data_IF_512559934118
#
_entry.id   IF_512559934118
#
_cell.length_a   1.000
_cell.length_b   1.000
_cell.length_c   1.000
_cell.angle_alpha   90.00
_cell.angle_beta   90.00
_cell.angle_gamma   90.00
#
_symmetry.space_group_name_H-M   'P 1'
#
loop_
_entity.id
_entity.type
_entity.pdbx_description
1 polymer ?
#
# COMPACT_ATOMS: atom_id res chain seq x y z
N UNK A 1 -9.56 -4.87 11.06
CA UNK A 1 -9.47 -5.71 10.04
C UNK A 1 -8.10 -6.81 10.92
N UNK A 2 -8.14 -7.68 10.83
CA UNK A 2 -6.62 -8.71 11.30
C UNK A 2 -6.36 -9.01 10.24
N UNK A 3 -5.17 -8.43 9.86
CA UNK A 3 -4.15 -8.44 9.06
C UNK A 3 -3.51 -9.75 8.32
N UNK A 4 -4.31 -10.63 7.60
CA UNK A 4 -3.57 -11.57 7.53
C UNK A 4 -3.59 -12.36 5.46
N UNK A 5 -2.96 -13.54 5.22
CA UNK A 5 -3.24 -13.66 4.56
C UNK A 5 -5.27 -13.30 3.08
N UNK A 6 -5.50 -14.46 4.30
CA UNK A 6 -7.15 -14.31 3.21
C UNK A 6 -7.46 -13.07 3.74
N UNK A 7 -7.60 -12.02 4.62
CA UNK A 7 -8.54 -10.99 4.55
C UNK A 7 -7.42 -9.97 3.87
N UNK A 8 -6.40 -10.23 3.58
CA UNK A 8 -5.22 -8.93 2.49
C UNK A 8 -6.26 -9.49 1.32
N UNK A 9 -5.75 -10.70 0.92
CA UNK A 9 -6.95 -11.18 -0.80
C UNK A 9 -8.13 -10.80 -0.86
N UNK A 10 -9.27 -10.58 0.36
CA UNK A 10 -10.57 -10.23 0.38
C UNK A 10 -10.46 -8.72 0.22
N UNK A 11 -9.72 -7.75 0.96
CA UNK A 11 -9.33 -6.16 0.95
C UNK A 11 -8.69 -5.95 -0.66
N UNK A 12 -7.95 -6.90 -1.25
CA UNK A 12 -7.62 -6.37 -2.47
C UNK A 12 -8.90 -6.36 -3.81
N UNK A 13 -9.52 -7.34 -3.65
CA UNK A 13 -10.79 -7.46 -4.36
C UNK A 13 -11.72 -6.60 -4.03
N UNK A 14 -12.32 -6.06 -2.75
CA UNK A 14 -12.79 -5.20 -2.02
C UNK A 14 -12.13 -3.52 -3.02
N UNK A 15 -10.87 -3.63 -3.30
CA UNK A 15 -10.49 -2.43 -4.53
C UNK A 15 -10.27 -2.32 -5.36
N UNK A 16 -9.71 -3.66 -5.74
CA UNK A 16 -9.68 -3.98 -6.93
C UNK A 16 -10.62 -4.89 -8.09
N UNK A 17 -11.25 -5.82 -7.45
CA UNK A 17 -12.09 -6.47 -7.89
C UNK A 17 -11.69 -7.93 -8.50
N UNK A 18 -11.46 -8.23 -9.70
CA UNK A 18 -11.27 -9.26 -10.06
C UNK A 18 -9.46 -9.02 -10.95
N UNK A 19 -9.28 -7.56 -10.33
CA UNK A 19 -7.95 -7.68 -11.62
C UNK A 19 -7.04 -8.20 -10.79
N UNK A 20 -5.66 -8.84 -11.54
CA UNK A 20 -4.61 -9.44 -10.89
C UNK A 20 -3.74 -8.65 -10.39
N UNK A 21 -3.47 -7.79 -11.25
CA UNK A 21 -2.22 -6.44 -11.28
C UNK A 21 -2.69 -5.34 -10.73
N UNK A 22 -2.63 -4.30 -10.16
CA UNK A 22 -2.73 -2.91 -9.44
C UNK A 22 -1.73 -2.45 -9.18
N UNK A 23 -1.95 -0.61 -9.49
CA UNK A 23 -0.29 -0.20 -8.87
C UNK A 23 -0.95 0.19 -7.82
N UNK A 24 0.31 0.88 -6.79
CA UNK A 24 -0.50 1.30 -5.43
C UNK A 24 0.33 3.12 -5.92
N UNK A 25 -0.40 3.47 -4.37
CA UNK A 25 -0.58 5.16 -4.70
C UNK A 25 1.19 5.85 -5.24
N UNK A 26 2.23 5.17 -4.97
CA UNK A 26 3.40 5.70 -5.78
C UNK A 26 3.45 5.35 -7.50
N UNK A 27 2.72 4.63 -7.57
CA UNK A 27 2.74 4.03 -9.30
C UNK A 27 3.54 2.36 -9.32
N UNK A 28 3.96 1.92 -7.78
CA UNK A 28 4.54 0.78 -8.26
C UNK A 28 3.45 -0.72 -8.48
N UNK A 29 3.75 -1.40 -9.94
CA UNK A 29 3.01 -2.62 -9.89
C UNK A 29 2.96 -3.04 -8.53
N UNK A 30 1.72 -3.94 -8.17
CA UNK A 30 1.53 -5.27 -7.66
C UNK A 30 1.00 -6.08 -7.95
N UNK A 31 1.10 -7.74 -7.95
CA UNK A 31 0.47 -8.55 -8.07
C UNK A 31 -0.11 -9.34 -7.21
N UNK A 32 -1.68 -9.53 -7.50
CA UNK A 32 -2.29 -9.96 -6.38
C UNK A 32 -2.17 -11.54 -5.87
N UNK A 33 -1.09 -12.22 -6.49
CA UNK A 33 -0.51 -13.47 -5.88
C UNK A 33 0.82 -13.40 -5.24
N UNK A 34 1.22 -11.90 -5.19
CA UNK A 34 2.09 -11.50 -4.44
C UNK A 34 2.35 -11.22 -3.27
N UNK A 35 1.18 -11.59 -2.41
CA UNK A 35 1.00 -11.14 -1.22
C UNK A 35 2.06 -11.49 0.11
N UNK A 36 2.74 -10.62 0.57
CA UNK A 36 4.10 -11.19 1.87
C UNK A 36 5.53 -11.23 1.08
N UNK A 37 4.77 -11.29 -0.32
CA UNK A 37 6.64 -11.92 -1.05
C UNK A 37 7.36 -11.47 -1.37
N UNK A 38 8.45 -10.90 -0.59
CA UNK A 38 9.27 -9.87 -1.08
C UNK A 38 10.30 -10.30 -2.25
N UNK A 39 10.34 -11.50 -2.52
CA UNK A 39 10.63 -12.16 -3.64
C UNK A 39 9.83 -12.31 -4.92
N UNK A 40 8.60 -12.00 -5.12
CA UNK A 40 7.54 -11.85 -6.06
C UNK A 40 7.80 -10.75 -7.23
N UNK A 41 8.11 -11.73 -8.27
CA UNK A 41 8.40 -10.65 -9.91
C UNK A 41 7.43 -11.53 -10.71
N UNK A 42 7.22 -10.56 -11.91
CA UNK A 42 6.48 -11.53 -13.10
C UNK A 42 6.82 -10.22 -14.06
N UNK A 43 7.23 -11.58 -15.24
CA UNK A 43 7.51 -10.65 -16.89
C UNK A 43 6.19 -10.10 -17.10
N UNK A 44 6.37 -8.60 -16.74
CA UNK A 44 4.99 -7.89 -17.42
C UNK A 44 5.80 -6.99 -18.41
N UNK A 45 4.93 -6.79 -19.85
CA UNK A 45 5.56 -6.42 -21.34
C UNK A 45 6.87 -6.95 -21.32
N UNK A 46 7.35 -7.80 -21.47
CA UNK A 46 8.46 -8.58 -21.53
C UNK A 46 9.40 -7.86 -20.56
N UNK A 47 9.12 -7.43 -19.41
CA UNK A 47 10.37 -7.10 -18.31
C UNK A 47 10.15 -7.40 -17.31
N UNK A 48 10.92 -8.06 -16.66
CA UNK A 48 10.72 -8.82 -14.86
C UNK A 48 10.77 -7.54 -13.93
N UNK A 49 9.16 -7.56 -13.69
CA UNK A 49 8.98 -6.81 -12.47
C UNK A 49 8.81 -6.83 -10.88
N UNK A 50 9.59 -6.61 -9.99
CA UNK A 50 8.83 -7.04 -8.39
C UNK A 50 7.49 -6.62 -8.39
N UNK A 51 6.64 -7.24 -7.70
CA UNK A 51 5.34 -6.86 -7.88
C UNK A 51 4.80 -7.30 -6.28
N UNK A 52 5.49 -7.81 -5.23
CA UNK A 52 5.09 -8.59 -4.18
C UNK A 52 4.55 -7.13 -3.29
N UNK A 53 3.47 -7.30 -2.89
CA UNK A 53 2.94 -6.29 -1.85
C UNK A 53 2.49 -6.65 -0.20
N UNK A 54 2.01 -5.53 0.02
CA UNK A 54 1.63 -5.52 2.15
C UNK A 54 0.39 -4.72 2.00
N UNK A 55 -0.33 -5.04 3.09
CA UNK A 55 -1.09 -4.14 3.55
C UNK A 55 0.19 -2.88 4.76
N UNK A 56 -0.56 -1.77 4.24
CA UNK A 56 -0.14 -0.87 4.81
C UNK A 56 -1.31 -0.29 5.47
N UNK A 57 -0.51 0.69 6.73
CA UNK A 57 -1.72 1.79 7.44
C UNK A 57 -1.41 3.24 7.18
N UNK A 58 -2.40 3.32 5.98
CA UNK A 58 -1.65 5.29 6.23
C UNK A 58 -1.26 5.97 7.71
N UNK A 59 -1.86 5.75 8.19
CA UNK A 59 -1.76 6.36 9.86
C UNK A 59 -1.04 5.50 10.58
N UNK A 60 0.29 5.50 10.81
CA UNK A 60 1.11 4.22 11.56
C UNK A 60 0.26 4.27 12.97
N UNK A 61 0.76 3.01 13.48
CA UNK A 61 0.07 2.53 14.62
C UNK A 61 0.94 3.14 16.02
N UNK A 62 2.02 3.74 15.57
CA UNK A 62 2.93 4.71 16.16
C UNK A 62 2.29 6.01 16.62
N UNK A 63 1.15 6.52 15.51
CA UNK A 63 1.11 7.50 15.55
C UNK A 63 -0.52 7.61 15.96
N UNK A 64 -1.04 6.45 16.39
CA UNK A 64 -2.60 6.33 16.25
C UNK A 64 -3.51 5.55 15.69
N UNK A 65 -2.53 5.05 14.40
CA UNK A 65 -3.30 4.61 13.25
C UNK A 65 -3.64 3.01 14.15
N UNK A 66 -4.85 2.57 13.59
CA UNK A 66 -5.57 1.09 13.91
C UNK A 66 -5.81 0.36 12.39
N UNK A 67 -6.13 -0.78 12.38
CA UNK A 67 -6.37 -1.70 11.43
C UNK A 67 -7.69 -1.74 10.67
N UNK A 68 -8.31 -0.37 11.12
CA UNK A 68 -9.61 -0.18 10.30
C UNK A 68 -9.33 -0.17 9.40
N UNK A 69 -10.20 -0.53 8.05
CA UNK A 69 -10.10 -0.92 6.77
C UNK A 69 -9.60 0.87 6.12
N UNK A 70 -10.58 1.52 6.47
CA UNK A 70 -10.51 3.12 6.04
C UNK A 70 -9.21 3.14 5.93
N UNK A 71 -8.38 2.54 6.96
CA UNK A 71 -6.86 2.89 7.87
C UNK A 71 -6.00 2.58 6.67
N UNK A 72 -6.13 1.35 6.01
CA UNK A 72 -5.47 0.49 5.44
C UNK A 72 -5.20 0.92 3.82
N UNK A 73 -4.09 0.51 2.74
CA UNK A 73 -4.06 0.67 1.13
C UNK A 73 -2.97 -0.71 1.30
N UNK A 74 -3.40 -1.21 -0.31
CA UNK A 74 -2.42 -1.93 -0.25
C UNK A 74 -1.31 -1.91 -1.19
N UNK A 75 0.15 -2.24 -0.75
CA UNK A 75 1.52 -1.13 -1.34
C UNK A 75 2.44 -2.09 -1.85
N UNK A 76 2.80 -2.16 -3.09
CA UNK A 76 4.13 -2.95 -3.11
C UNK A 76 5.38 -2.72 -1.66
N UNK A 77 5.68 -3.84 -1.80
CA UNK A 77 6.68 -3.93 -0.41
C UNK A 77 7.78 -2.58 -0.34
N UNK A 78 8.26 -2.65 -1.18
CA UNK A 78 9.19 -1.61 -1.68
C UNK A 78 8.83 -0.33 -1.27
N UNK A 79 7.27 0.40 -1.60
CA UNK A 79 6.97 1.48 -1.49
C UNK A 79 6.45 1.35 0.15
N UNK A 80 6.14 0.66 0.73
CA UNK A 80 5.44 -0.47 2.06
C UNK A 80 6.87 0.37 3.09
N UNK A 81 8.10 0.02 2.70
CA UNK A 81 9.54 0.06 3.52
C UNK A 81 9.99 1.56 3.25
N UNK A 82 10.02 1.76 2.25
CA UNK A 82 10.04 3.66 2.01
C UNK A 82 9.43 4.56 2.76
N UNK A 83 8.13 3.92 2.64
CA UNK A 83 7.14 4.92 3.41
C UNK A 83 7.22 4.65 5.07
N UNK A 84 7.36 3.56 5.54
CA UNK A 84 7.57 2.66 6.73
C UNK A 84 6.76 3.35 7.54
N UNK A 85 7.63 3.54 8.68
CA UNK A 85 6.01 4.31 9.82
C UNK A 85 6.00 5.70 10.03
N UNK A 86 6.56 6.65 9.09
CA UNK A 86 6.46 8.02 8.94
C UNK A 86 5.16 8.77 8.56
N UNK A 87 4.86 10.01 9.28
CA UNK A 87 3.52 10.85 8.29
C UNK A 87 4.46 11.54 7.27
N UNK A 88 5.53 11.57 7.31
CA UNK A 88 6.08 12.72 6.17
C UNK A 88 7.82 11.86 5.46
N UNK A 89 7.34 11.72 4.19
CA UNK A 89 8.52 10.35 3.59
C UNK A 89 8.81 10.52 2.40
N UNK A 90 9.57 10.35 2.04
CA UNK A 90 10.48 10.50 0.49
C UNK A 90 10.27 9.44 0.08
N UNK A 91 9.59 9.07 -1.49
CA UNK A 91 9.90 7.54 -2.12
C UNK A 91 10.55 8.57 -3.22
N UNK A 92 11.84 8.34 -3.73
CA UNK A 92 12.45 8.62 -4.73
C UNK A 92 12.51 9.99 -4.75
N UNK A 93 12.04 11.35 -6.04
CA UNK A 93 11.63 11.99 -5.96
C UNK A 93 10.62 12.51 -5.50
N UNK A 94 9.59 11.93 -4.93
CA UNK A 94 8.33 12.31 -4.29
C UNK A 94 8.21 12.46 -2.44
N UNK A 95 7.78 13.71 -1.98
CA UNK A 95 7.68 13.85 -1.10
C UNK A 95 5.69 13.40 -0.88
N UNK A 96 5.80 12.67 0.18
CA UNK A 96 4.59 12.22 0.73
C UNK A 96 4.42 12.60 2.00
N UNK A 97 2.79 13.05 2.51
CA UNK A 97 2.45 13.54 3.95
C UNK A 97 1.49 12.85 3.93
N UNK A 98 1.23 12.13 5.21
CA UNK A 98 -0.02 11.79 5.90
C UNK A 98 -1.32 12.78 6.44
N UNK A 99 -2.39 13.27 5.80
CA UNK A 99 -2.92 14.09 6.19
C UNK A 99 -4.64 13.54 6.84
N UNK A 100 -5.18 14.38 7.75
CA UNK A 100 -6.52 14.21 8.35
C UNK A 100 -7.47 14.48 6.70
N UNK A 101 -8.07 13.37 6.76
CA UNK A 101 -9.21 13.84 5.94
C UNK A 101 -10.27 14.71 6.25
N UNK A 102 -10.59 16.01 5.71
CA UNK A 102 -11.66 17.19 6.59
C UNK A 102 -12.84 16.76 6.75
N UNK A 103 -13.14 16.88 7.70
CA UNK A 103 -14.42 16.26 8.43
C UNK A 103 -14.67 14.75 8.85
N UNK A 104 -13.29 14.03 9.00
CA UNK A 104 -13.44 12.71 9.08
C UNK A 104 -12.38 12.48 10.21
N UNK A 105 -12.24 10.80 10.69
CA UNK A 105 -11.01 10.98 12.11
C UNK A 105 -10.20 10.24 11.20
N UNK A 106 -10.67 10.11 9.35
CA UNK A 106 -9.94 9.31 8.63
C UNK A 106 -8.17 9.92 7.86
N UNK A 107 -7.36 9.01 7.60
CA UNK A 107 -5.99 10.19 7.38
C UNK A 107 -5.78 9.47 5.50
N UNK A 108 -5.65 10.30 4.57
CA UNK A 108 -5.00 9.73 3.62
C UNK A 108 -3.46 10.17 3.09
N UNK A 109 -3.42 9.18 2.38
CA UNK A 109 -1.53 10.12 1.87
C UNK A 109 -1.54 10.80 0.82
N UNK A 110 -0.95 11.70 0.64
CA UNK A 110 -0.46 12.83 -0.67
C UNK A 110 0.40 12.97 -0.94
N UNK A 111 -0.14 13.25 -2.02
CA UNK A 111 1.52 14.24 -2.70
C UNK A 111 2.09 15.58 -2.42
N UNK A 112 2.60 15.86 -1.99
CA UNK A 112 3.33 17.20 -1.79
C UNK A 112 4.33 17.97 -2.42
N UNK A 113 5.50 16.77 -3.10
CA UNK A 113 6.55 17.37 -4.26
C UNK A 113 6.70 16.48 -5.06
#
# INVERSE_FOLDING_TARGET
MKINKYNALRFWEECYGSKQYAEDFHGNLMCKDGYGNNNFSVNYYGQEIYCGWNIHLILPSACGGTNAKSNLLCTNIATNEEAGDRITFWIGESLYQVKRIYGTRDHEIIRIE
#
